data_IF_896232405350
#
_entry.id   IF_896232405350
#
_cell.length_a   1.000
_cell.length_b   1.000
_cell.length_c   1.000
_cell.angle_alpha   90.00
_cell.angle_beta   90.00
_cell.angle_gamma   90.00
#
_symmetry.space_group_name_H-M   'P 1'
#
loop_
_entity.id
_entity.type
_entity.pdbx_description
1 polymer ?
#
# COMPACT_ATOMS: atom_id res chain seq x y z
N UNK A 1 33.70 -29.20 -2.40
CA UNK A 1 32.87 -29.22 -3.75
C UNK A 1 32.37 -28.27 -3.99
N UNK A 2 32.78 -27.26 -4.76
CA UNK A 2 32.52 -25.64 -5.14
C UNK A 2 31.05 -25.47 -5.42
N UNK A 3 30.45 -24.94 -4.36
CA UNK A 3 29.32 -24.58 -5.18
C UNK A 3 28.79 -23.88 -6.12
N UNK A 4 28.26 -24.21 -7.21
CA UNK A 4 27.46 -23.68 -8.15
C UNK A 4 27.62 -21.91 -8.31
N UNK A 5 27.94 -21.08 -9.32
CA UNK A 5 27.17 -20.12 -9.07
C UNK A 5 25.59 -19.74 -9.09
N UNK A 6 25.01 -20.44 -9.72
CA UNK A 6 23.53 -20.58 -9.94
C UNK A 6 22.94 -21.23 -8.58
N UNK A 7 23.58 -21.89 -7.78
CA UNK A 7 23.41 -22.25 -7.00
C UNK A 7 23.25 -21.07 -5.78
N UNK A 8 24.26 -20.15 -5.48
CA UNK A 8 24.36 -19.43 -4.85
C UNK A 8 23.34 -18.53 -4.87
N UNK A 9 22.98 -17.79 -6.42
CA UNK A 9 21.65 -17.20 -6.79
C UNK A 9 20.71 -17.66 -6.28
N UNK A 10 20.45 -18.89 -6.73
CA UNK A 10 19.25 -19.77 -5.89
C UNK A 10 18.65 -19.16 -4.63
N UNK A 11 19.76 -19.43 -3.92
CA UNK A 11 19.73 -19.27 -2.31
C UNK A 11 19.51 -18.05 -1.79
N UNK A 12 20.04 -17.14 -3.00
CA UNK A 12 20.21 -15.54 -2.48
C UNK A 12 18.38 -15.01 -3.10
N UNK A 13 17.85 -15.49 -3.71
CA UNK A 13 16.05 -15.29 -4.50
C UNK A 13 15.81 -16.04 -3.61
N UNK A 14 15.59 -16.68 -2.82
CA UNK A 14 14.87 -17.91 -2.09
C UNK A 14 15.32 -17.15 -0.33
N UNK A 15 16.29 -16.43 -0.15
CA UNK A 15 16.05 -15.70 1.45
C UNK A 15 15.21 -14.75 0.89
N UNK A 16 15.45 -13.83 -0.03
CA UNK A 16 15.06 -12.37 -0.19
C UNK A 16 13.33 -12.99 -0.31
N UNK A 17 13.04 -13.66 -1.40
CA UNK A 17 11.49 -14.09 -0.98
C UNK A 17 11.07 -14.53 0.22
N UNK A 18 11.72 -15.45 1.13
CA UNK A 18 11.56 -15.82 2.18
C UNK A 18 11.50 -15.01 3.27
N UNK A 19 12.27 -13.66 3.30
CA UNK A 19 12.43 -12.45 4.11
C UNK A 19 10.86 -11.40 3.80
N UNK A 20 10.04 -11.83 2.32
CA UNK A 20 9.04 -10.72 2.48
C UNK A 20 7.59 -10.96 3.86
N UNK A 21 7.48 -10.08 4.25
CA UNK A 21 6.32 -10.35 5.64
C UNK A 21 5.03 -10.25 4.94
N UNK A 22 4.26 -11.03 5.08
CA UNK A 22 2.39 -11.13 4.58
C UNK A 22 2.19 -10.04 4.25
N UNK A 23 2.26 -9.88 2.55
CA UNK A 23 1.66 -8.77 2.16
C UNK A 23 0.70 -7.81 3.42
N UNK A 24 -0.41 -8.08 3.40
CA UNK A 24 -1.19 -7.12 4.44
C UNK A 24 -0.51 -6.39 5.51
N UNK A 25 0.60 -6.64 6.26
CA UNK A 25 0.85 -6.43 7.00
C UNK A 25 2.66 -5.22 6.92
N UNK A 26 2.92 -5.81 5.49
CA UNK A 26 3.67 -4.63 5.04
C UNK A 26 2.88 -3.37 4.35
N UNK A 27 1.54 -3.47 3.96
CA UNK A 27 1.04 -2.42 3.77
C UNK A 27 0.40 -1.42 5.34
N UNK A 28 0.35 -2.53 6.32
CA UNK A 28 0.63 -2.00 7.66
C UNK A 28 1.62 -1.45 8.65
N UNK A 29 2.50 -1.85 8.04
CA UNK A 29 4.02 -0.78 8.09
C UNK A 29 4.18 0.04 7.56
N UNK A 30 3.90 0.19 6.22
CA UNK A 30 3.85 1.31 5.44
C UNK A 30 2.77 2.29 5.90
N UNK A 31 1.50 1.95 6.51
CA UNK A 31 0.35 2.91 6.77
C UNK A 31 1.08 3.98 7.94
N UNK A 32 1.50 2.82 8.77
CA UNK A 32 2.01 3.51 10.25
C UNK A 32 3.33 4.15 10.12
N UNK A 33 4.46 4.07 8.91
CA UNK A 33 5.05 5.05 8.73
C UNK A 33 5.09 6.11 7.92
N UNK A 34 3.75 6.29 6.89
CA UNK A 34 3.01 7.08 6.80
C UNK A 34 2.59 8.31 8.23
N UNK A 35 1.83 7.58 8.74
CA UNK A 35 1.50 8.30 10.08
C UNK A 35 2.92 8.46 10.80
N UNK A 36 3.82 8.72 11.04
CA UNK A 36 4.87 8.99 11.54
C UNK A 36 5.67 10.03 10.67
N UNK A 37 5.98 9.81 9.30
CA UNK A 37 6.42 10.72 8.44
C UNK A 37 6.02 12.08 8.61
N UNK A 38 4.37 11.90 8.10
CA UNK A 38 3.67 13.16 8.09
C UNK A 38 3.69 14.22 8.84
N UNK A 39 3.77 13.75 10.59
CA UNK A 39 3.97 14.50 11.46
C UNK A 39 5.48 14.89 11.34
N UNK A 40 6.05 14.71 11.25
CA UNK A 40 7.43 14.85 11.19
C UNK A 40 7.88 16.01 10.16
N UNK A 41 7.07 15.43 8.73
CA UNK A 41 7.49 16.47 7.57
C UNK A 41 6.63 17.64 7.99
N UNK A 42 5.55 18.04 8.46
CA UNK A 42 4.69 18.72 8.78
C UNK A 42 4.98 19.89 9.46
N UNK A 43 5.63 19.07 10.58
CA UNK A 43 5.82 20.17 11.87
C UNK A 43 7.97 20.80 11.49
N UNK A 44 8.38 20.62 10.46
CA UNK A 44 9.65 21.10 9.89
C UNK A 44 9.01 22.36 8.71
N UNK A 45 7.66 22.05 8.52
CA UNK A 45 6.73 23.27 7.49
C UNK A 45 7.56 22.87 5.84
N UNK A 46 7.07 21.21 5.83
CA UNK A 46 7.88 20.99 4.24
C UNK A 46 6.61 21.23 3.56
N UNK A 47 7.20 22.08 2.68
CA UNK A 47 6.15 22.48 1.22
C UNK A 47 6.77 22.25 0.02
N UNK A 48 6.13 21.85 -0.92
CA UNK A 48 6.75 22.08 -2.09
C UNK A 48 5.76 22.37 -3.37
N UNK A 49 6.31 22.80 -4.50
CA UNK A 49 5.88 23.62 -5.68
C UNK A 49 5.29 22.53 -6.46
N UNK A 50 4.19 22.61 -7.38
CA UNK A 50 3.42 21.51 -8.04
C UNK A 50 3.63 22.01 -9.20
N UNK A 51 4.45 21.25 -10.09
CA UNK A 51 5.16 21.67 -11.09
C UNK A 51 4.16 22.00 -12.85
N UNK A 52 2.61 21.68 -12.47
CA UNK A 52 1.76 21.84 -13.43
C UNK A 52 1.13 22.68 -13.38
N UNK A 53 0.95 23.51 -11.77
CA UNK A 53 -0.25 24.44 -11.79
C UNK A 53 0.62 25.62 -10.97
N UNK A 54 1.97 25.64 -10.54
CA UNK A 54 2.19 26.67 -9.49
C UNK A 54 2.17 26.97 -8.49
N UNK A 55 1.04 25.93 -7.82
CA UNK A 55 0.24 25.68 -6.52
C UNK A 55 1.26 25.53 -5.50
N UNK A 56 1.66 26.17 -4.26
CA UNK A 56 2.63 25.83 -3.51
C UNK A 56 1.49 24.32 -2.31
N UNK A 57 1.83 23.39 -2.16
CA UNK A 57 1.18 22.16 -1.28
C UNK A 57 2.12 22.40 0.12
N UNK A 58 1.76 21.95 1.11
CA UNK A 58 2.33 21.75 2.49
C UNK A 58 2.01 20.18 3.01
N UNK A 59 2.91 19.87 4.04
CA UNK A 59 2.94 18.38 4.35
C UNK A 59 2.00 18.48 5.10
N UNK A 60 0.49 17.39 5.30
CA UNK A 60 -0.37 17.49 6.15
C UNK A 60 0.11 16.11 7.09
N UNK A 61 0.41 16.85 8.86
CA UNK A 61 -0.20 16.34 9.59
C UNK A 61 -1.45 15.02 9.83
N UNK A 62 -1.41 13.74 9.66
CA UNK A 62 -2.17 12.72 9.64
C UNK A 62 -2.49 12.18 11.28
N UNK A 63 -1.98 12.65 12.16
CA UNK A 63 -1.90 12.66 13.47
C UNK A 63 -2.60 13.55 14.24
N UNK A 64 -2.77 14.65 13.63
CA UNK A 64 -3.78 15.93 13.84
C UNK A 64 -5.07 15.51 14.26
N UNK A 65 -6.12 16.42 14.76
CA UNK A 65 -6.68 16.39 15.19
C UNK A 65 -7.89 16.44 13.74
N UNK A 66 -7.85 16.88 12.54
CA UNK A 66 -7.93 17.36 11.47
C UNK A 66 -7.33 16.15 10.71
N UNK A 67 -6.46 15.68 11.35
CA UNK A 67 -5.69 14.23 10.33
C UNK A 67 -6.87 12.98 10.48
N UNK A 68 -6.51 12.67 11.90
CA UNK A 68 -7.62 11.36 12.30
C UNK A 68 -9.08 11.70 11.71
N UNK A 69 -9.45 12.83 12.02
CA UNK A 69 -11.16 12.63 11.35
C UNK A 69 -11.02 12.21 10.02
N UNK A 70 -9.80 13.09 9.51
CA UNK A 70 -10.32 12.78 7.65
C UNK A 70 -10.00 11.16 7.39
N UNK A 71 -8.93 11.00 8.40
CA UNK A 71 -8.70 9.18 7.89
C UNK A 71 -10.39 8.35 8.30
N UNK A 72 -10.94 8.95 9.67
CA UNK A 72 -11.94 7.85 10.13
C UNK A 72 -13.31 8.26 8.69
N UNK A 73 -13.39 9.35 8.26
CA UNK A 73 -14.44 9.65 6.98
C UNK A 73 -14.02 9.27 5.73
N UNK A 74 -12.34 9.11 5.17
CA UNK A 74 -12.41 8.70 4.25
C UNK A 74 -12.32 6.73 4.40
N UNK A 75 -11.97 6.72 5.20
CA UNK A 75 -11.58 5.13 5.15
C UNK A 75 -12.48 4.50 4.44
N UNK A 76 -13.77 4.46 4.65
CA UNK A 76 -14.77 3.89 4.11
C UNK A 76 -14.81 3.78 2.42
N UNK A 77 -14.62 4.89 1.98
CA UNK A 77 -14.74 5.25 0.46
C UNK A 77 -13.40 4.85 -0.13
N UNK A 78 -12.41 5.57 0.38
CA UNK A 78 -10.78 4.98 0.02
C UNK A 78 -11.05 3.14 -0.41
N UNK A 79 -11.50 2.75 0.48
CA UNK A 79 -11.30 0.88 0.54
C UNK A 79 -12.01 0.62 -0.52
N UNK A 80 -13.79 1.20 -0.82
CA UNK A 80 -14.99 0.76 -1.94
C UNK A 80 -14.77 1.45 -2.97
N UNK A 81 -13.98 2.30 -3.11
CA UNK A 81 -13.56 3.47 -4.73
C UNK A 81 -12.02 2.60 -4.99
N UNK A 82 -11.42 2.11 -3.93
CA UNK A 82 -10.16 1.23 -4.56
C UNK A 82 -10.65 0.28 -6.11
N UNK A 83 -10.43 0.90 -7.38
CA UNK A 83 -10.30 0.65 -8.77
C UNK A 83 -10.41 -1.18 -8.68
N UNK A 84 -9.51 -1.85 -8.24
CA UNK A 84 -9.61 -3.19 -8.41
C UNK A 84 -10.19 -4.07 -7.90
N UNK A 85 -10.74 -3.45 -6.33
CA UNK A 85 -11.57 -4.44 -5.50
C UNK A 85 -13.04 -4.66 -6.27
N UNK A 86 -13.96 -3.76 -6.98
CA UNK A 86 -15.20 -3.95 -7.79
C UNK A 86 -15.31 -4.87 -8.34
N UNK A 87 -13.82 -4.48 -9.73
CA UNK A 87 -13.67 -5.52 -10.93
C UNK A 87 -13.68 -7.12 -10.45
N UNK A 88 -12.78 -7.47 -9.54
CA UNK A 88 -12.08 -8.80 -8.57
C UNK A 88 -13.70 -9.13 -8.07
N UNK A 89 -14.22 -8.52 -7.38
CA UNK A 89 -15.69 -9.39 -6.57
C UNK A 89 -16.67 -9.64 -7.62
N UNK A 90 -16.93 -9.16 -8.71
CA UNK A 90 -17.94 -9.10 -9.74
C UNK A 90 -17.28 -10.68 -10.29
N UNK A 91 -16.01 -10.39 -10.78
CA UNK A 91 -15.57 -11.66 -11.63
C UNK A 91 -15.22 -12.81 -10.62
N UNK A 92 -14.65 -12.72 -9.73
CA UNK A 92 -15.19 -14.10 -8.63
C UNK A 92 -16.04 -14.46 -8.24
N UNK A 93 -17.63 -13.76 -7.94
CA UNK A 93 -18.85 -14.05 -8.54
C UNK A 93 -19.19 -15.09 -9.76
N UNK A 94 -18.44 -14.51 -11.07
CA UNK A 94 -19.11 -15.22 -11.96
C UNK A 94 -17.92 -16.55 -12.36
N UNK A 95 -16.78 -16.65 -11.83
CA UNK A 95 -16.02 -17.53 -11.63
C UNK A 95 -16.57 -18.76 -10.43
N UNK A 96 -16.69 -18.53 -9.96
CA UNK A 96 -17.89 -19.47 -8.40
C UNK A 96 -19.17 -19.80 -9.04
N UNK A 97 -19.52 -19.69 -10.36
CA UNK A 97 -21.04 -19.60 -10.73
C UNK A 97 -21.08 -20.84 -11.91
N UNK A 98 -19.34 -20.62 -12.27
CA UNK A 98 -19.39 -21.42 -13.78
C UNK A 98 -18.22 -22.53 -13.25
N UNK A 99 -17.30 -22.65 -11.84
CA UNK A 99 -17.20 -23.67 -11.47
C UNK A 99 -18.43 -24.28 -10.51
N UNK A 100 -19.43 -24.03 -9.43
CA UNK A 100 -19.70 -24.52 -9.17
C UNK A 100 -21.17 -25.43 -10.40
N UNK A 101 -21.37 -25.08 -11.45
CA UNK A 101 -22.28 -25.77 -12.38
C UNK A 101 -21.41 -26.85 -13.18
N UNK A 102 -20.15 -26.94 -13.11
CA UNK A 102 -19.04 -27.89 -13.86
C UNK A 102 -18.91 -27.44 -15.00
N UNK A 103 -18.56 -25.87 -15.54
CA UNK A 103 -18.18 -25.33 -16.72
C UNK A 103 -16.99 -25.18 -16.76
#
# INVERSE_FOLDING_TARGET
MKRSPITIFLNGVEKVGNALPHPASLFGVFALTVLILSAIFSAIGTSAVHPGTGEVFEAINLLSRDGVHMILIRMVDNFTNFAPLGIVIVAMLGIGLAENSGL
#
